data_IF_332586577845
#
_entry.id   IF_332586577845
#
_cell.length_a   1.000
_cell.length_b   1.000
_cell.length_c   1.000
_cell.angle_alpha   90.00
_cell.angle_beta   90.00
_cell.angle_gamma   90.00
#
_symmetry.space_group_name_H-M   'P 1'
#
loop_
_entity.id
_entity.type
_entity.pdbx_description
1 polymer ?
#
# COMPACT_ATOMS: atom_id res chain seq x y z
N UNK A 1 27.22 -4.92 -4.87
CA UNK A 1 25.79 -4.82 -4.14
C UNK A 1 25.81 -5.52 -3.30
N UNK A 2 25.12 -5.73 -1.99
CA UNK A 2 25.00 -6.59 -0.87
C UNK A 2 23.35 -6.53 -1.36
N UNK A 3 23.30 -8.21 -1.36
CA UNK A 3 22.33 -8.79 -1.54
C UNK A 3 20.88 -8.06 -0.76
N UNK A 4 19.73 -8.34 -1.08
CA UNK A 4 18.64 -8.51 0.19
C UNK A 4 18.57 -9.39 1.15
N UNK A 5 18.85 -9.48 2.63
CA UNK A 5 18.35 -9.99 3.49
C UNK A 5 17.01 -10.81 3.02
N UNK A 6 16.76 -11.90 3.63
CA UNK A 6 15.40 -12.92 3.51
C UNK A 6 13.84 -11.74 3.82
N UNK A 7 14.63 -11.56 5.36
CA UNK A 7 13.87 -10.40 6.04
C UNK A 7 13.46 -9.07 4.95
N UNK A 8 14.33 -8.01 4.48
CA UNK A 8 14.34 -7.23 3.32
C UNK A 8 13.38 -7.80 2.09
N UNK A 9 13.11 -8.99 1.64
CA UNK A 9 11.99 -9.43 0.86
C UNK A 9 11.04 -9.44 1.53
N UNK A 10 10.53 -10.23 2.70
CA UNK A 10 9.53 -10.87 2.97
C UNK A 10 8.63 -9.47 3.75
N UNK A 11 9.53 -7.96 3.97
CA UNK A 11 9.02 -7.42 4.32
C UNK A 11 8.18 -5.94 3.16
N UNK A 12 8.89 -5.76 2.08
CA UNK A 12 8.88 -5.76 0.45
C UNK A 12 7.79 -6.37 0.28
N UNK A 13 7.44 -7.89 0.23
CA UNK A 13 6.55 -8.72 -0.11
C UNK A 13 5.19 -7.73 0.54
N UNK A 14 5.06 -8.08 2.26
CA UNK A 14 3.88 -7.79 2.54
C UNK A 14 3.80 -6.21 2.34
N UNK A 15 4.60 -5.33 2.39
CA UNK A 15 4.39 -3.70 1.67
C UNK A 15 3.55 -4.02 0.52
N UNK A 16 3.84 -4.69 -0.65
CA UNK A 16 3.21 -4.48 -1.77
C UNK A 16 1.68 -5.45 -1.78
N UNK A 17 1.61 -6.06 -1.90
CA UNK A 17 0.66 -7.08 -1.17
C UNK A 17 -0.71 -6.00 -0.52
N UNK A 18 -0.15 -5.38 0.55
CA UNK A 18 -1.17 -4.65 1.76
C UNK A 18 -1.82 -3.65 0.87
N UNK A 19 -0.35 -2.90 -0.28
CA UNK A 19 -1.25 -1.51 -0.68
C UNK A 19 -1.30 -1.58 -2.12
N UNK A 20 -1.20 -3.11 -2.85
CA UNK A 20 -2.60 -3.51 -3.99
C UNK A 20 -3.61 -3.92 -3.74
N UNK A 21 -3.93 -4.12 -2.31
CA UNK A 21 -5.46 -4.27 -1.88
C UNK A 21 -5.87 -2.52 -0.96
N UNK A 22 -4.96 -2.66 -0.41
CA UNK A 22 -5.59 -0.72 -0.65
C UNK A 22 -6.11 0.00 -1.51
N UNK A 23 -5.38 -0.25 -2.65
CA UNK A 23 -5.97 0.39 -3.94
C UNK A 23 -7.11 -0.02 -4.39
N UNK A 24 -7.53 -1.51 -4.50
CA UNK A 24 -8.65 -2.37 -4.90
C UNK A 24 -9.72 -1.95 -3.89
N UNK A 25 -9.94 -1.26 -2.37
CA UNK A 25 -11.02 -1.18 -1.54
C UNK A 25 -10.95 0.26 -1.91
N UNK A 26 -9.80 0.76 -1.90
CA UNK A 26 -10.13 2.49 -2.45
C UNK A 26 -10.47 2.80 -3.45
N UNK A 27 -10.05 2.06 -4.69
CA UNK A 27 -10.75 2.16 -5.83
C UNK A 27 -12.67 2.62 -5.78
N UNK A 28 -12.83 1.57 -5.33
CA UNK A 28 -14.38 1.09 -4.86
C UNK A 28 -14.65 2.48 -4.05
N UNK A 29 -14.38 2.75 -2.82
CA UNK A 29 -14.50 4.15 -2.07
C UNK A 29 -14.77 5.12 -2.87
N UNK A 30 -13.66 5.35 -3.75
CA UNK A 30 -13.65 6.51 -4.17
C UNK A 30 -15.12 6.76 -5.89
N UNK A 31 -15.70 5.46 -6.19
CA UNK A 31 -16.20 5.29 -7.26
C UNK A 31 -17.91 5.86 -6.41
N UNK A 32 -17.92 5.53 -5.01
CA UNK A 32 -18.92 5.55 -4.27
C UNK A 32 -19.32 7.11 -3.51
N UNK A 33 -18.08 7.19 -2.99
CA UNK A 33 -17.91 8.52 -1.59
C UNK A 33 -18.65 9.85 -2.16
N UNK A 34 -19.23 10.40 -1.47
CA UNK A 34 -19.81 11.60 -2.21
C UNK A 34 -20.01 13.07 -1.37
N UNK A 35 -19.30 12.85 -0.37
CA UNK A 35 -18.37 13.71 0.26
C UNK A 35 -16.95 14.58 -0.25
N UNK A 36 -16.76 15.31 -0.55
CA UNK A 36 -15.63 16.29 -1.66
C UNK A 36 -14.46 15.86 -0.89
N UNK A 37 -14.48 16.40 0.23
CA UNK A 37 -13.34 16.07 1.15
C UNK A 37 -12.63 14.76 1.34
N UNK A 38 -13.89 13.76 1.62
CA UNK A 38 -13.45 12.74 1.85
C UNK A 38 -12.55 11.56 0.55
N UNK A 39 -13.64 12.21 -0.40
CA UNK A 39 -13.11 11.79 -2.20
C UNK A 39 -11.31 12.55 -1.91
N UNK A 40 -11.36 13.57 -1.72
CA UNK A 40 -10.00 14.68 -1.90
C UNK A 40 -8.96 13.33 -0.54
N UNK A 41 -9.16 13.22 0.63
CA UNK A 41 -8.67 12.35 1.52
C UNK A 41 -8.15 10.84 0.59
N UNK A 42 -8.93 9.80 -0.15
CA UNK A 42 -8.58 8.88 -0.69
C UNK A 42 -8.15 8.68 -1.69
N UNK A 43 -8.03 9.95 -2.44
CA UNK A 43 -7.11 10.33 -3.76
C UNK A 43 -5.84 10.08 -3.09
N UNK A 44 -5.51 10.43 -1.92
CA UNK A 44 -4.04 10.70 -1.45
C UNK A 44 -3.43 9.57 -1.06
N UNK A 45 -4.84 8.59 0.24
CA UNK A 45 -4.17 7.09 0.52
C UNK A 45 -4.31 6.69 -0.66
N UNK A 46 -4.56 6.38 -2.11
CA UNK A 46 -5.19 5.93 -2.96
C UNK A 46 -3.28 5.86 -3.84
N UNK A 47 -2.67 7.31 -3.74
CA UNK A 47 -1.26 8.04 -4.43
C UNK A 47 0.05 7.26 -3.72
N UNK A 48 -0.63 7.35 -2.06
CA UNK A 48 0.58 7.12 -1.23
C UNK A 48 0.33 5.18 -1.29
N UNK A 49 -0.59 4.38 -1.57
CA UNK A 49 -0.53 3.18 -2.00
C UNK A 49 -0.04 2.54 -3.61
N UNK A 50 -0.25 3.22 -4.32
CA UNK A 50 0.30 3.22 -5.50
C UNK A 50 1.94 3.85 -5.84
N UNK A 51 2.41 4.78 -4.57
CA UNK A 51 3.93 5.19 -4.74
C UNK A 51 4.77 4.17 -3.53
N UNK A 52 4.00 3.56 -3.16
CA UNK A 52 4.69 2.25 -2.39
C UNK A 52 5.02 0.75 -3.57
N UNK A 53 3.65 0.57 -3.72
CA UNK A 53 3.83 -0.63 -4.74
C UNK A 53 4.59 0.08 -5.90
N UNK A 54 5.20 0.82 -6.67
CA UNK A 54 5.76 1.29 -7.04
C UNK A 54 7.14 1.17 -6.92
N UNK A 55 7.33 1.84 -5.41
CA UNK A 55 8.46 1.78 -4.70
C UNK A 55 9.16 0.16 -4.64
N UNK A 56 8.38 -0.88 -4.06
CA UNK A 56 9.20 -2.10 -4.15
C UNK A 56 8.80 -2.71 -5.42
N UNK A 57 8.58 -2.35 -6.75
CA UNK A 57 8.89 -2.78 -8.16
C UNK A 57 10.10 -2.82 -8.51
N UNK A 58 10.56 -0.93 -7.96
CA UNK A 58 11.69 -0.60 -8.08
C UNK A 58 13.01 -1.59 -7.60
N UNK A 59 12.43 -1.93 -6.45
CA UNK A 59 13.36 -2.56 -5.90
C UNK A 59 13.58 -4.19 -6.11
N UNK A 60 13.27 -4.87 -6.89
CA UNK A 60 13.08 -5.97 -6.84
C UNK A 60 13.45 -6.06 -8.31
N UNK A 61 13.16 -5.21 -9.10
CA UNK A 61 13.91 -5.05 -10.33
C UNK A 61 15.25 -5.61 -10.82
N UNK A 62 15.77 -4.58 -9.97
CA UNK A 62 17.46 -5.03 -10.22
C UNK A 62 18.00 -6.12 -9.66
N UNK A 63 17.02 -6.74 -8.91
CA UNK A 63 18.03 -8.04 -8.34
C UNK A 63 17.17 -9.33 -8.81
N UNK A 64 16.13 -9.09 -9.63
CA UNK A 64 15.65 -9.93 -10.50
C UNK A 64 14.57 -10.86 -9.25
N UNK A 65 13.74 -9.97 -8.59
CA UNK A 65 13.04 -11.14 -7.74
C UNK A 65 12.12 -11.02 -8.53
N UNK A 66 11.12 -12.38 -8.07
CA UNK A 66 9.93 -12.11 -8.62
C UNK A 66 8.79 -11.00 -7.97
N UNK A 67 7.88 -10.55 -8.71
CA UNK A 67 7.06 -10.07 -8.10
C UNK A 67 5.66 -10.78 -7.40
N UNK A 68 5.30 -10.24 -6.25
CA UNK A 68 4.26 -10.86 -5.99
C UNK A 68 3.31 -10.80 -6.72
N UNK A 69 2.03 -11.69 -7.11
CA UNK A 69 0.59 -11.62 -7.15
C UNK A 69 -0.21 -10.37 -6.50
N UNK A 70 -0.12 -9.52 -6.60
CA UNK A 70 -1.19 -8.49 -5.71
C UNK A 70 -2.27 -8.51 -6.10
N UNK A 71 -3.15 -7.60 -5.34
CA UNK A 71 -4.61 -7.60 -5.71
C UNK A 71 -4.58 -6.45 -6.94
N UNK A 72 -5.58 -6.98 -8.18
CA UNK A 72 -5.90 -6.09 -9.04
C UNK A 72 -7.14 -6.03 -9.48
N UNK A 73 -7.58 -5.39 -10.52
CA UNK A 73 -8.68 -5.10 -10.57
C UNK A 73 -9.96 -5.90 -11.14
N UNK A 74 -9.44 -7.30 -11.09
CA UNK A 74 -10.41 -8.21 -11.17
C UNK A 74 -10.88 -8.30 -9.27
N UNK A 75 -9.73 -8.07 -8.40
CA UNK A 75 -10.50 -8.18 -6.79
C UNK A 75 -11.36 -7.29 -6.06
N UNK A 76 -12.04 -6.27 -7.36
CA UNK A 76 -13.12 -5.19 -6.80
C UNK A 76 -14.10 -5.25 -7.63
N UNK A 77 -15.45 -4.95 -7.03
CA UNK A 77 -16.89 -4.56 -7.67
C UNK A 77 -16.68 -3.02 -8.29
N UNK A 78 -15.97 -2.46 -8.83
CA UNK A 78 -16.17 -0.58 -8.91
C UNK A 78 -18.07 -0.33 -8.98
N UNK A 79 -18.29 -1.45 -9.71
CA UNK A 79 -20.01 -1.10 -10.56
C UNK A 79 -21.23 -1.34 -9.51
N UNK A 80 -20.45 -1.41 -7.85
CA UNK A 80 -22.10 -1.64 -7.15
C UNK A 80 -22.04 -0.38 -6.30
N UNK A 81 -23.20 -0.46 -5.47
CA UNK A 81 -23.46 0.42 -4.46
C UNK A 81 -22.65 0.39 -3.20
N UNK A 82 -22.76 1.30 -3.15
CA UNK A 82 -21.66 1.36 -1.54
C UNK A 82 -22.43 0.45 -0.82
N UNK A 83 -21.78 0.19 0.61
CA UNK A 83 -22.40 -0.61 1.93
C UNK A 83 -22.11 0.36 3.08
N UNK A 84 -21.32 1.03 2.86
CA UNK A 84 -20.61 1.65 4.15
C UNK A 84 -21.07 3.21 3.90
N UNK A 85 -20.82 4.12 4.70
CA UNK A 85 -20.99 5.64 5.01
C UNK A 85 -19.64 6.04 4.53
N UNK A 86 -19.47 7.39 4.38
CA UNK A 86 -17.86 8.14 4.00
C UNK A 86 -17.12 8.60 5.53
N UNK A 87 -18.07 8.67 6.33
CA UNK A 87 -17.75 8.22 7.50
C UNK A 87 -16.65 7.10 7.97
N UNK A 88 -17.30 5.63 7.82
CA UNK A 88 -16.73 4.55 7.67
C UNK A 88 -15.29 4.45 6.93
N UNK A 89 -15.04 4.75 5.58
CA UNK A 89 -13.92 5.19 4.75
C UNK A 89 -12.92 5.88 5.34
N UNK A 90 -13.72 7.08 6.35
CA UNK A 90 -12.23 7.65 6.96
C UNK A 90 -11.66 6.67 8.25
N UNK A 91 -12.80 6.12 9.04
CA UNK A 91 -12.19 5.54 9.77
C UNK A 91 -11.48 3.93 9.51
N UNK A 92 -12.17 3.69 8.65
CA UNK A 92 -11.12 2.07 7.60
C UNK A 92 -10.13 2.91 7.62
N UNK A 93 -9.53 3.84 6.93
CA UNK A 93 -8.42 4.42 5.91
C UNK A 93 -7.47 5.02 7.38
N UNK A 94 -7.92 5.49 8.68
CA UNK A 94 -7.21 5.71 9.78
C UNK A 94 -6.55 4.75 10.28
N UNK A 95 -7.51 3.08 10.61
CA UNK A 95 -6.94 2.51 11.16
C UNK A 95 -5.92 1.57 10.17
N UNK A 96 -6.24 1.02 8.49
CA UNK A 96 -5.21 0.88 7.91
C UNK A 96 -3.69 1.79 8.14
N UNK A 97 -3.63 2.90 8.10
CA UNK A 97 -2.42 3.92 8.62
C UNK A 97 -1.56 3.41 9.49
N UNK A 98 -2.73 3.52 10.65
CA UNK A 98 -2.22 2.90 11.72
C UNK A 98 -1.47 1.67 11.74
N UNK A 99 -1.91 0.95 11.12
CA UNK A 99 -1.45 -0.92 10.94
C UNK A 99 -0.01 -0.80 10.39
N UNK A 100 -0.27 0.19 8.96
CA UNK A 100 0.88 0.44 7.83
C UNK A 100 1.67 0.91 9.25
N UNK A 101 1.84 2.23 9.75
CA UNK A 101 2.91 2.48 10.40
C UNK A 101 3.63 1.92 11.58
N UNK A 102 2.64 0.61 12.21
CA UNK A 102 3.34 0.17 13.26
C UNK A 102 4.22 -0.85 12.21
N UNK A 103 4.22 -1.52 10.79
CA UNK A 103 5.01 -2.50 9.97
C UNK A 103 6.09 -1.86 9.65
N UNK A 104 6.09 -0.76 9.59
CA UNK A 104 7.29 0.58 9.24
C UNK A 104 8.07 0.95 10.23
N UNK A 105 7.64 0.80 11.43
CA UNK A 105 8.23 0.87 12.81
C UNK A 105 8.97 -0.45 13.02
N UNK A 106 8.59 -1.67 12.45
CA UNK A 106 9.35 -2.69 12.76
C UNK A 106 10.28 -2.90 11.33
N UNK A 107 9.89 -2.69 9.84
CA UNK A 107 10.48 -2.85 8.76
C UNK A 107 12.31 -2.20 8.84
N UNK A 108 12.21 -0.91 9.40
CA UNK A 108 12.71 0.36 8.97
C UNK A 108 14.38 -0.07 10.34
N UNK A 109 14.30 -0.18 11.57
CA UNK A 109 15.51 -1.24 12.31
C UNK A 109 15.92 -2.20 11.49
N UNK A 110 15.19 -3.08 11.27
CA UNK A 110 15.23 -4.42 10.42
C UNK A 110 16.01 -4.59 8.76
N UNK A 111 16.26 -2.99 8.03
CA UNK A 111 16.38 -3.02 7.19
C UNK A 111 17.89 -2.56 7.19
N UNK A 112 19.09 -3.11 6.82
CA UNK A 112 20.31 -3.23 6.60
C UNK A 112 20.95 -2.55 5.66
N UNK A 113 20.33 -2.58 4.73
CA UNK A 113 20.35 -1.93 3.12
C UNK A 113 19.83 -0.56 3.05
N UNK A 114 21.47 0.66 2.91
CA UNK A 114 21.17 1.68 3.26
C UNK A 114 19.93 2.62 2.26
N UNK A 115 19.83 1.91 0.95
CA UNK A 115 18.85 2.69 -0.42
C UNK A 115 17.03 2.09 -0.20
N UNK A 116 17.27 0.62 0.74
CA UNK A 116 16.03 0.47 0.68
C UNK A 116 15.48 1.30 2.24
N UNK A 117 16.67 1.64 3.70
CA UNK A 117 16.21 2.13 4.20
C UNK A 117 15.53 3.70 4.60
N UNK A 118 16.53 4.49 3.10
CA UNK A 118 16.16 5.48 2.96
C UNK A 118 14.92 5.58 2.03
N UNK A 119 14.21 4.22 0.89
CA UNK A 119 12.92 4.35 0.69
C UNK A 119 11.78 4.43 1.87
N UNK A 120 12.20 3.36 2.66
CA UNK A 120 11.33 3.09 3.97
C UNK A 120 11.07 4.00 4.68
N UNK A 121 12.06 5.39 5.14
CA UNK A 121 12.04 6.21 5.95
C UNK A 121 11.20 7.73 5.14
N UNK A 122 10.74 7.77 4.06
CA UNK A 122 10.02 8.80 3.30
C UNK A 122 8.82 9.18 3.68
#
# INVERSE_FOLDING_TARGET
MLQMTSAEVGNLWNFYIANTLSHCLISHFLATVEDKEVHRILKKCDKLALDISDFVVNMYRPERHSLPLGFTEKDVNKGVPRLFSDNFYLEFMDLMLKVGTIFYAITLPNTSRHDLRKGISK
#
